data_IF_147170593780
#
_entry.id   IF_147170593780
#
_cell.length_a   1.000
_cell.length_b   1.000
_cell.length_c   1.000
_cell.angle_alpha   90.00
_cell.angle_beta   90.00
_cell.angle_gamma   90.00
#
_symmetry.space_group_name_H-M   'P 1'
#
loop_
_entity.id
_entity.type
_entity.pdbx_description
1 polymer ?
#
# COMPACT_ATOMS: atom_id res chain seq x y z
N UNK A 1 -22.45 -6.38 -1.91
CA UNK A 1 -20.82 -5.97 -1.14
C UNK A 1 -21.31 -4.48 -0.76
N UNK A 2 -20.79 -4.08 -0.09
CA UNK A 2 -20.58 -2.44 0.24
C UNK A 2 -19.77 -1.76 -0.64
N UNK A 3 -19.82 -1.02 -0.68
CA UNK A 3 -19.01 0.25 -1.84
C UNK A 3 -18.03 0.42 -0.99
N UNK A 4 -17.48 0.58 0.47
CA UNK A 4 -16.34 0.44 0.81
C UNK A 4 -14.88 -0.66 0.54
N UNK A 5 -15.89 -1.86 0.59
CA UNK A 5 -15.27 -3.12 0.31
C UNK A 5 -15.08 -3.02 -1.16
N UNK A 6 -15.56 -2.63 -2.56
CA UNK A 6 -15.49 -2.16 -3.63
C UNK A 6 -14.57 -1.64 -4.02
N UNK A 7 -14.62 -0.36 -3.24
CA UNK A 7 -13.50 0.71 -3.65
C UNK A 7 -12.03 0.06 -2.98
N UNK A 8 -12.05 -0.42 -2.06
CA UNK A 8 -10.95 -1.15 -1.69
C UNK A 8 -10.55 -2.86 -2.54
N UNK A 9 -10.98 -3.09 -3.21
CA UNK A 9 -10.90 -4.57 -4.09
C UNK A 9 -10.45 -3.60 -4.86
N UNK A 10 -10.83 -2.57 -5.87
CA UNK A 10 -9.98 -1.73 -6.70
C UNK A 10 -8.79 -1.13 -6.71
N UNK A 11 -8.60 -0.90 -5.53
CA UNK A 11 -6.94 -0.25 -4.73
C UNK A 11 -6.21 -1.67 -4.69
N UNK A 12 -6.96 -2.57 -4.62
CA UNK A 12 -5.37 -3.49 -4.27
C UNK A 12 -5.29 -4.34 -5.96
N UNK A 13 -6.26 -4.24 -6.93
CA UNK A 13 -6.25 -4.50 -8.01
C UNK A 13 -5.51 -3.52 -8.76
N UNK A 14 -5.07 -2.56 -8.41
CA UNK A 14 -4.97 -1.55 -8.62
C UNK A 14 -2.95 -1.75 -8.74
N UNK A 15 -2.78 -2.05 -7.42
CA UNK A 15 -1.59 -2.78 -6.82
C UNK A 15 -0.98 -3.63 -7.25
N UNK A 16 -2.21 -4.25 -7.84
CA UNK A 16 -1.23 -5.75 -8.32
C UNK A 16 -1.71 -5.60 -10.14
N UNK A 17 -1.52 -4.73 -10.68
CA UNK A 17 -1.37 -4.11 -12.17
C UNK A 17 -0.14 -3.20 -12.26
N UNK A 18 0.34 -2.87 -10.75
CA UNK A 18 1.49 -1.81 -11.13
C UNK A 18 0.95 -0.13 -11.17
N UNK A 19 -0.33 -0.48 -11.48
CA UNK A 19 -0.96 1.14 -11.41
C UNK A 19 -1.25 1.65 -10.19
N UNK A 20 -0.19 2.50 -9.61
CA UNK A 20 0.04 3.26 -8.50
C UNK A 20 -0.51 4.58 -8.79
N UNK A 21 -0.19 5.02 -9.44
CA UNK A 21 -1.11 6.12 -9.83
C UNK A 21 -2.91 6.20 -9.58
N UNK A 22 -3.23 5.66 -10.56
CA UNK A 22 -4.90 5.35 -10.06
C UNK A 22 -4.92 4.85 -9.00
N UNK A 23 -4.26 3.95 -8.43
CA UNK A 23 -4.88 3.87 -6.69
C UNK A 23 -4.50 4.60 -5.94
N UNK A 24 -3.63 5.91 -5.91
CA UNK A 24 -3.39 7.14 -5.42
C UNK A 24 -4.28 8.07 -5.17
N UNK A 25 -4.73 8.33 -6.39
CA UNK A 25 -6.32 8.85 -7.35
C UNK A 25 -7.70 8.48 -6.42
N UNK A 26 -7.78 7.16 -6.15
CA UNK A 26 -8.52 6.81 -5.43
C UNK A 26 -8.46 7.20 -4.05
N UNK A 27 -7.41 7.72 -3.67
CA UNK A 27 -7.04 7.88 -1.87
C UNK A 27 -7.66 9.56 -1.98
N UNK A 28 -8.23 9.43 -0.56
CA UNK A 28 -8.45 11.00 0.03
C UNK A 28 -7.29 11.79 -0.23
N UNK A 29 -6.90 13.12 -0.56
CA UNK A 29 -5.91 14.35 -0.33
C UNK A 29 -5.30 14.45 0.94
N UNK A 30 -6.65 14.41 1.87
CA UNK A 30 -6.14 14.11 3.16
C UNK A 30 -5.77 12.75 4.26
N UNK A 31 -5.55 11.36 3.26
CA UNK A 31 -5.30 10.30 4.01
C UNK A 31 -4.20 10.58 5.02
N UNK A 32 -4.17 9.95 5.98
CA UNK A 32 -3.45 9.28 6.76
C UNK A 32 -2.88 7.90 6.84
N UNK A 33 -1.90 8.05 6.67
CA UNK A 33 -1.64 6.40 6.30
C UNK A 33 -0.14 5.72 7.50
N UNK A 34 -0.79 4.96 7.84
CA UNK A 34 0.09 4.57 8.71
C UNK A 34 0.97 3.19 8.31
N UNK A 35 2.16 3.43 8.72
CA UNK A 35 2.90 2.03 8.61
C UNK A 35 3.37 1.06 9.94
N UNK A 36 3.19 -0.20 9.68
CA UNK A 36 3.15 -0.87 10.76
C UNK A 36 5.08 -0.15 11.52
N UNK A 37 4.61 -0.18 12.85
CA UNK A 37 5.93 0.33 13.80
C UNK A 37 7.09 -0.75 13.72
N UNK A 38 8.10 -0.34 13.46
CA UNK A 38 9.50 -0.86 12.88
C UNK A 38 9.37 -1.85 11.74
N UNK A 39 8.43 -1.47 10.61
CA UNK A 39 8.54 -1.37 9.26
C UNK A 39 10.02 -0.93 8.34
N UNK A 40 10.58 -0.94 7.66
CA UNK A 40 11.67 -0.25 7.03
C UNK A 40 11.35 1.11 6.39
N UNK A 41 9.97 1.17 6.59
CA UNK A 41 9.18 2.56 5.72
C UNK A 41 8.48 3.35 7.25
N UNK A 42 8.51 3.07 8.14
CA UNK A 42 7.83 3.71 9.44
C UNK A 42 8.65 4.70 10.08
N UNK A 43 9.63 5.25 9.20
CA UNK A 43 10.27 6.51 9.27
C UNK A 43 10.02 7.89 10.07
N UNK A 44 8.88 7.94 8.86
CA UNK A 44 7.94 9.22 8.56
C UNK A 44 6.42 9.02 8.98
N UNK A 45 6.10 7.86 9.82
CA UNK A 45 4.94 7.51 10.59
C UNK A 45 4.45 8.42 11.29
N UNK A 46 3.31 8.83 11.14
CA UNK A 46 2.19 8.77 9.85
C UNK A 46 2.21 9.56 8.93
N UNK A 47 2.18 9.08 7.66
CA UNK A 47 2.24 9.80 6.50
C UNK A 47 1.51 11.03 6.20
N UNK A 48 1.03 11.83 5.86
CA UNK A 48 -0.17 12.67 5.85
C UNK A 48 0.23 13.12 4.40
N UNK A 49 -1.48 12.81 3.59
CA UNK A 49 -1.48 13.39 2.18
C UNK A 49 -0.67 12.69 1.21
N UNK A 50 -1.33 12.42 0.31
CA UNK A 50 -0.78 11.42 -1.20
C UNK A 50 0.56 11.42 -1.54
N UNK A 51 0.84 12.45 -1.36
CA UNK A 51 2.20 12.73 -2.10
C UNK A 51 3.30 12.40 -0.76
N UNK A 52 3.20 12.05 0.60
CA UNK A 52 4.12 11.97 1.71
C UNK A 52 4.21 10.24 1.43
N UNK A 53 2.85 9.57 1.25
CA UNK A 53 2.49 8.11 1.50
C UNK A 53 3.14 7.64 0.01
N UNK A 54 3.04 8.18 -1.22
CA UNK A 54 3.96 8.05 -2.20
C UNK A 54 5.66 7.74 -1.93
N UNK A 55 6.18 9.20 -2.01
CA UNK A 55 7.59 9.37 -2.00
C UNK A 55 8.12 7.95 -0.36
N UNK A 56 7.40 8.51 0.70
CA UNK A 56 7.98 7.70 1.68
C UNK A 56 7.49 6.54 1.76
N UNK A 57 6.36 5.96 1.33
CA UNK A 57 6.40 4.35 1.35
C UNK A 57 6.38 3.65 0.11
N UNK A 58 5.39 3.87 -0.54
CA UNK A 58 5.15 3.06 -1.95
C UNK A 58 6.05 3.06 -2.87
N UNK A 59 6.91 4.13 -2.88
CA UNK A 59 8.64 4.47 -3.99
C UNK A 59 9.63 3.63 -3.32
N UNK A 60 9.67 3.79 -2.23
CA UNK A 60 10.94 2.62 -2.10
C UNK A 60 10.05 1.65 -1.96
N UNK A 61 9.03 1.20 -1.23
CA UNK A 61 8.56 0.01 -1.31
C UNK A 61 8.79 -1.07 -2.92
N UNK A 62 8.72 -0.31 -3.90
CA UNK A 62 8.24 -0.66 -5.47
C UNK A 62 10.26 -0.21 -5.92
N UNK A 63 10.71 0.47 -5.68
CA UNK A 63 12.40 0.82 -5.78
C UNK A 63 13.13 -0.29 -5.10
N UNK A 64 12.67 -1.01 -3.84
CA UNK A 64 13.69 -2.05 -2.98
C UNK A 64 13.59 -2.91 -3.06
N UNK A 65 12.15 -3.87 -3.59
CA UNK A 65 11.50 -5.32 -3.94
C UNK A 65 11.03 -5.59 -4.94
N UNK A 66 11.99 -6.23 -5.64
CA UNK A 66 11.52 -6.66 -6.73
C UNK A 66 10.53 -7.66 -7.14
N UNK A 67 9.86 -7.77 -7.88
CA UNK A 67 8.71 -8.44 -8.08
C UNK A 67 7.62 -8.50 -6.44
N UNK A 68 7.44 -7.10 -5.91
CA UNK A 68 6.68 -7.29 -5.24
C UNK A 68 5.16 -7.04 -5.38
N UNK A 69 4.91 -7.87 -4.43
CA UNK A 69 3.01 -7.65 -4.81
C UNK A 69 2.50 -8.14 -2.94
N UNK A 70 0.97 -7.92 -3.06
CA UNK A 70 0.27 -8.15 -1.95
C UNK A 70 -1.02 -9.13 -2.38
N UNK A 71 -0.26 -10.06 -2.20
CA UNK A 71 -1.50 -11.53 -2.46
C UNK A 71 -2.63 -11.15 -1.32
N UNK A 72 -4.00 -10.35 -1.60
CA UNK A 72 -4.91 -10.93 -0.88
C UNK A 72 -5.41 -11.95 -0.58
N UNK A 73 -5.36 -12.39 0.77
CA UNK A 73 -6.39 -13.31 1.03
C UNK A 73 -7.71 -13.12 1.41
N UNK A 74 -8.19 -12.25 1.54
CA UNK A 74 -9.74 -12.00 2.86
C UNK A 74 -10.08 -10.85 2.78
N UNK A 75 -10.94 -10.19 2.43
CA UNK A 75 -10.88 -8.98 2.64
C UNK A 75 -13.03 -9.00 2.77
N UNK A 76 -12.91 -8.36 4.53
CA UNK A 76 -13.89 -8.28 5.21
C UNK A 76 -14.56 -6.80 5.70
N UNK A 77 -15.66 -6.73 5.63
CA UNK A 77 -16.49 -5.30 5.57
C UNK A 77 -16.76 -5.50 7.29
N UNK A 78 -16.30 -4.30 7.71
CA UNK A 78 -16.56 -3.96 9.00
C UNK A 78 -17.21 -2.37 9.26
N UNK A 79 -18.56 -2.39 8.20
CA UNK A 79 -19.08 -1.09 8.59
C UNK A 79 -18.83 0.23 7.82
N UNK A 80 -17.83 0.71 8.82
CA UNK A 80 -17.22 2.50 8.24
C UNK A 80 -15.70 1.71 7.81
N UNK A 81 -15.08 0.97 7.99
CA UNK A 81 -13.60 -0.22 8.24
C UNK A 81 -13.81 -0.79 6.79
N UNK A 82 -13.21 -1.30 6.75
CA UNK A 82 -11.88 -2.63 5.67
C UNK A 82 -11.10 -3.15 6.15
N UNK A 83 -11.12 -4.31 6.38
CA UNK A 83 -10.34 -5.54 6.25
C UNK A 83 -9.74 -6.16 5.59
N UNK A 84 -8.13 -5.86 5.03
CA UNK A 84 -7.58 -6.87 4.27
C UNK A 84 -6.12 -7.65 4.88
N UNK A 85 -6.72 -9.15 4.57
CA UNK A 85 -5.65 -10.28 5.28
C UNK A 85 -4.85 -10.39 3.60
N UNK A 86 -3.53 -10.73 3.91
CA UNK A 86 -2.94 -11.18 2.70
C UNK A 86 -1.48 -11.41 3.08
N UNK A 87 -0.73 -11.88 2.10
CA UNK A 87 0.70 -11.76 2.06
C UNK A 87 1.44 -11.06 1.06
N UNK A 88 2.55 -10.87 1.80
CA UNK A 88 3.72 -9.78 0.94
C UNK A 88 4.67 -10.75 0.04
N UNK A 89 4.87 -10.62 -1.18
CA UNK A 89 5.97 -11.86 -1.55
C UNK A 89 6.80 -10.46 -2.44
N UNK A 90 8.09 -10.71 -2.34
CA UNK A 90 8.89 -9.96 -2.81
C UNK A 90 10.47 -10.23 -2.49
N UNK A 91 11.32 -9.88 -3.87
CA UNK A 91 12.87 -10.03 -3.66
C UNK A 91 13.39 -8.97 -3.40
N UNK A 92 14.01 -8.41 -2.36
CA UNK A 92 14.72 -7.48 -1.91
C UNK A 92 15.98 -7.45 -2.65
N UNK A 93 15.89 -6.10 -3.26
CA UNK A 93 17.39 -5.87 -4.79
C UNK A 93 18.18 -5.20 -3.65
N UNK A 94 19.39 -5.63 -3.02
CA UNK A 94 20.40 -5.06 -2.55
C UNK A 94 20.97 -4.70 -3.69
N UNK A 95 20.80 -3.31 -4.44
CA UNK A 95 21.74 -2.96 -5.58
C UNK A 95 22.79 -2.07 -3.96
N UNK A 96 23.51 -2.57 -3.72
CA UNK A 96 24.83 -2.47 -2.73
C UNK A 96 24.80 -1.01 -1.94
N UNK A 97 25.33 -1.83 -0.68
CA UNK A 97 26.05 -0.65 0.51
C UNK A 97 27.31 -0.92 -0.44
N UNK A 98 27.78 0.02 -1.53
CA UNK A 98 29.06 0.42 -1.83
C UNK A 98 29.24 2.18 -1.32
#
# INVERSE_FOLDING_TARGET
>A
MSQNVEIIEKIYALFECGDIESAMAMMSPEIIWYEAEHFPYADGNPYRGREEVRINALDRLYRDWANFRQQVEAIFDAGNAVVMTGRYNGILEVARFV
#
